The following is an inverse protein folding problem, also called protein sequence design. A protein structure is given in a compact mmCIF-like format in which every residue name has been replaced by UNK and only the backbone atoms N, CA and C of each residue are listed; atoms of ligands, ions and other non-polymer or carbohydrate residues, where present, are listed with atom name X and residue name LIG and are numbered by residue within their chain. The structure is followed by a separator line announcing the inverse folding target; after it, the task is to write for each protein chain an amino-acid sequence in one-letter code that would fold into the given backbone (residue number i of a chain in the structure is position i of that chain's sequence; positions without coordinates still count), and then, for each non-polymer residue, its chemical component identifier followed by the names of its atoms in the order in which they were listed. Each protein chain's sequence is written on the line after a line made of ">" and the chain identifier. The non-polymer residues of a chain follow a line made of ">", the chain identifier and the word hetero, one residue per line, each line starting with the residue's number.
data_IF_122328995629
#
_entry.id   IF_122328995629
#
_cell.length_a   1.000
_cell.length_b   1.000
_cell.length_c   1.000
_cell.angle_alpha   90.00
_cell.angle_beta   90.00
_cell.angle_gamma   90.00
#
_symmetry.space_group_name_H-M   'P 1'
#
loop_
_entity.id
_entity.type
_entity.pdbx_description
1 polymer ?
#
# COMPACT_ATOMS: atom_id res chain seq x y z
N UNK A 1 9.15 13.83 -8.43
CA UNK A 1 8.53 13.81 -7.33
C UNK A 1 7.10 13.02 -7.17
N UNK A 2 6.78 12.37 -5.72
CA UNK A 2 5.64 12.19 -5.72
C UNK A 2 4.57 12.93 -5.78
N UNK A 3 3.33 12.62 -6.37
CA UNK A 3 2.25 13.57 -6.82
C UNK A 3 1.21 13.52 -5.39
N UNK A 4 0.91 12.59 -4.88
CA UNK A 4 0.10 12.26 -3.56
C UNK A 4 1.25 10.83 -3.10
N UNK A 5 0.21 11.28 -1.41
CA UNK A 5 0.55 10.44 -0.39
C UNK A 5 -0.72 9.63 0.02
N UNK A 6 -0.70 8.17 -0.04
CA UNK A 6 -1.57 7.07 0.06
C UNK A 6 -0.51 6.26 2.17
N UNK A 7 -1.72 6.10 2.67
CA UNK A 7 -1.84 4.88 3.85
C UNK A 7 -2.40 3.70 3.62
N UNK A 8 -2.08 2.57 3.73
CA UNK A 8 -2.49 1.53 3.64
C UNK A 8 -2.17 0.92 5.12
N UNK A 9 -3.92 0.33 5.23
CA UNK A 9 -3.52 0.13 6.75
C UNK A 9 -3.91 -1.56 6.81
N UNK A 10 -2.94 -2.36 7.31
CA UNK A 10 -2.95 -3.56 7.16
C UNK A 10 -2.84 -4.06 8.31
N UNK A 11 -3.49 -5.84 8.58
CA UNK A 11 -3.04 -6.53 9.73
C UNK A 11 -1.67 -6.92 9.66
N UNK A 12 -0.92 -7.73 10.56
CA UNK A 12 0.45 -8.40 10.39
C UNK A 12 0.59 -9.26 9.58
N UNK A 13 -0.68 -10.05 9.28
CA UNK A 13 -0.45 -11.25 8.41
C UNK A 13 -0.33 -11.25 6.70
N UNK A 14 -1.55 -9.96 6.84
CA UNK A 14 -1.50 -9.33 5.27
C UNK A 14 0.04 -8.74 5.03
N UNK A 15 0.01 -7.93 6.14
CA UNK A 15 1.40 -7.19 5.84
C UNK A 15 3.10 -8.40 5.52
N UNK A 16 2.83 -9.69 6.27
CA UNK A 16 4.28 -10.53 5.99
C UNK A 16 3.81 -10.80 4.17
N UNK A 17 2.53 -11.41 3.86
CA UNK A 17 2.58 -11.79 2.75
C UNK A 17 2.78 -10.66 1.62
N UNK A 18 2.80 -9.07 1.45
CA UNK A 18 3.31 -8.22 1.72
C UNK A 18 4.55 -8.16 1.42
N UNK A 19 5.60 -8.01 2.27
CA UNK A 19 6.53 -8.34 2.35
C UNK A 19 7.39 -9.51 1.64
N UNK A 20 7.00 -10.79 1.76
CA UNK A 20 7.49 -11.90 0.96
C UNK A 20 7.30 -11.84 0.01
N UNK A 21 5.97 -10.96 -1.03
CA UNK A 21 5.97 -11.21 -2.16
C UNK A 21 6.57 -9.83 -2.71
N UNK A 22 7.81 -9.08 -1.85
CA UNK A 22 8.41 -7.46 -2.02
C UNK A 22 7.62 -6.56 -2.48
N UNK A 23 6.37 -6.30 -1.73
CA UNK A 23 5.93 -5.59 -2.35
C UNK A 23 5.25 -5.06 -3.77
N UNK A 24 5.46 -6.09 -4.40
CA UNK A 24 5.20 -5.70 -5.88
C UNK A 24 3.52 -5.94 -6.29
N UNK A 25 3.27 -6.08 -5.21
CA UNK A 25 1.25 -6.28 -5.42
C UNK A 25 0.58 -5.49 -4.31
N UNK A 26 -0.22 -4.29 -4.08
CA UNK A 26 -1.22 -4.18 -3.26
C UNK A 26 -2.14 -4.75 -3.08
N UNK A 27 -2.57 -5.75 -2.70
CA UNK A 27 -3.65 -6.47 -2.21
C UNK A 27 -4.63 -5.97 -1.44
N UNK A 28 -6.03 -4.82 -2.29
CA UNK A 28 -6.79 -4.13 -1.26
C UNK A 28 -8.55 -5.12 -1.27
N UNK A 29 -9.10 -4.87 -1.14
CA UNK A 29 -10.78 -5.44 -0.93
C UNK A 29 -11.45 -4.35 -1.98
N UNK A 30 -12.53 -4.67 -2.38
CA UNK A 30 -12.88 -4.48 -3.96
C UNK A 30 -13.58 -2.97 -3.52
N UNK A 31 -14.18 -3.17 -2.10
CA UNK A 31 -14.66 -1.80 -1.50
C UNK A 31 -13.86 -0.40 -1.58
N UNK A 32 -12.46 -0.62 -2.02
CA UNK A 32 -11.61 0.56 -1.92
C UNK A 32 -11.44 0.46 -3.33
N UNK A 33 -12.02 0.01 -4.56
CA UNK A 33 -11.62 0.03 -5.98
C UNK A 33 -11.56 1.48 -6.56
N UNK A 34 -12.10 2.67 -6.08
CA UNK A 34 -12.08 3.64 -6.40
C UNK A 34 -11.30 4.75 -6.23
N UNK A 35 -10.65 4.55 -4.78
CA UNK A 35 -9.79 5.00 -4.34
C UNK A 35 -8.11 4.72 -4.99
N UNK A 36 -8.00 3.12 -5.21
CA UNK A 36 -6.78 2.47 -6.09
C UNK A 36 -6.49 3.19 -7.32
N UNK A 37 -7.64 3.05 -7.75
CA UNK A 37 -7.65 4.01 -9.24
C UNK A 37 -7.42 5.18 -9.39
N UNK A 38 -7.21 6.21 -8.01
CA UNK A 38 -6.77 7.24 -8.41
C UNK A 38 -4.91 7.15 -7.97
N UNK A 39 -4.18 5.94 -7.64
CA UNK A 39 -3.09 5.94 -7.42
C UNK A 39 -2.40 5.63 -8.66
N UNK A 40 -1.48 7.22 -8.96
CA UNK A 40 -0.54 7.06 -10.42
C UNK A 40 0.73 6.42 -9.91
N UNK A 41 1.37 6.55 -11.21
CA UNK A 41 2.65 6.08 -11.23
C UNK A 41 3.15 7.23 -10.15
N UNK A 42 4.71 6.88 -9.34
CA UNK A 42 5.11 7.88 -8.69
C UNK A 42 4.92 8.44 -7.37
N UNK A 43 3.58 7.70 -7.54
CA UNK A 43 2.53 8.43 -5.76
C UNK A 43 3.17 7.48 -4.85
N UNK A 44 2.97 8.03 -3.54
CA UNK A 44 3.84 7.17 -2.55
C UNK A 44 3.03 6.56 -1.43
N UNK A 45 3.57 5.55 -1.50
CA UNK A 45 2.37 4.65 -0.20
C UNK A 45 2.79 3.76 1.11
N UNK A 46 2.18 4.71 2.03
CA UNK A 46 2.72 4.38 3.58
C UNK A 46 1.67 3.06 3.97
N UNK A 47 2.80 1.78 4.62
CA UNK A 47 1.94 0.59 5.19
C UNK A 47 1.68 1.09 6.40
N UNK A 48 0.67 0.68 7.69
CA UNK A 48 0.45 0.82 8.63
C UNK A 48 -0.08 -0.25 8.79
N UNK A 49 0.51 -1.02 9.81
CA UNK A 49 0.08 -2.24 10.91
C UNK A 49 -0.75 -2.37 11.72
N UNK A 50 -2.54 -2.21 11.92
CA UNK A 50 -2.57 -1.81 12.83
C UNK A 50 -2.72 -2.50 14.33
N UNK A 51 -2.85 -3.63 14.24
CA UNK A 51 -2.29 -4.85 15.92
C UNK A 51 -0.99 -4.05 15.92
N UNK A 52 -0.12 -3.75 15.32
CA UNK A 52 1.33 -3.29 16.14
C UNK A 52 1.44 -1.71 16.00
N UNK A 53 0.51 -0.90 16.14
CA UNK A 53 0.01 0.42 15.59
C UNK A 53 1.51 0.78 15.40
N UNK A 54 2.17 0.69 14.19
CA UNK A 54 3.25 1.11 13.32
C UNK A 54 3.64 1.17 11.64
N UNK A 55 3.90 1.89 11.73
CA UNK A 55 4.86 2.37 10.02
C UNK A 55 5.60 1.36 9.57
N UNK A 56 5.55 1.11 9.04
CA UNK A 56 6.70 -0.48 8.73
C UNK A 56 7.51 -0.64 7.27
N UNK A 57 6.65 0.07 6.57
CA UNK A 57 7.43 0.34 5.40
C UNK A 57 7.01 1.32 4.21
N UNK A 58 7.52 1.95 3.59
CA UNK A 58 7.13 3.08 2.08
C UNK A 58 7.35 1.52 0.89
N UNK A 59 6.31 2.18 0.05
CA UNK A 59 6.37 1.81 -1.07
C UNK A 59 6.45 2.97 -2.65
N UNK A 60 7.09 3.27 -3.39
CA UNK A 60 6.03 4.02 -4.99
C UNK A 60 5.03 2.96 -5.19
N UNK A 61 4.46 3.54 -5.73
CA UNK A 61 3.80 3.32 -7.38
C UNK A 61 4.31 3.18 -8.12
N UNK A 62 4.59 2.02 -8.99
CA UNK A 62 5.89 1.69 -10.41
C UNK A 62 4.42 1.65 -11.46
N UNK A 63 3.43 1.46 -11.07
CA UNK A 63 1.99 0.79 -11.96
C UNK A 63 0.69 1.97 -11.86
N UNK A 64 -0.07 2.27 -12.51
CA UNK A 64 -1.37 2.39 -12.00
C UNK A 64 -2.62 1.40 -12.71
N UNK A 65 -3.73 1.49 -12.46
CA UNK A 65 -4.64 0.48 -12.77
C UNK A 65 -5.78 1.22 -14.02
#
# INVERSE_FOLDING_TARGET
>A
MPVNFWMVVSNSSNFRISRDLGFTILGLKSQHRRKVQRIGVGDRILYFVSQERRFTATATATTSF
#
